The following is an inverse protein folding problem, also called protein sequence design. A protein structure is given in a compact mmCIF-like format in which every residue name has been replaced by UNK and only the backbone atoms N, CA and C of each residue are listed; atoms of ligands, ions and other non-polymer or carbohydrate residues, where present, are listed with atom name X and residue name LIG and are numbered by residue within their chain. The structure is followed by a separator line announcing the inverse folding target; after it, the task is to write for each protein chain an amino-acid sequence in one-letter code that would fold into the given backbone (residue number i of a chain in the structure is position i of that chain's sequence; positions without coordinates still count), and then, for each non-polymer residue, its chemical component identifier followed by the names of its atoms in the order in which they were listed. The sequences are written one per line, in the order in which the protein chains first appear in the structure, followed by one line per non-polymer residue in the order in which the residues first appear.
data_IF_650107355090
#
_entry.id   IF_650107355090
#
_cell.length_a   1.000
_cell.length_b   1.000
_cell.length_c   1.000
_cell.angle_alpha   90.00
_cell.angle_beta   90.00
_cell.angle_gamma   90.00
#
_symmetry.space_group_name_H-M   'P 1'
#
loop_
_entity.id
_entity.type
_entity.pdbx_description
1 polymer ?
#
# COMPACT_ATOMS: atom_id res chain seq x y z
N UNK A 1 18.30 28.87 5.37
CA UNK A 1 17.75 27.19 5.44
C UNK A 1 16.90 27.44 4.90
N UNK A 2 16.75 25.97 3.56
CA UNK A 2 15.24 25.62 3.35
C UNK A 2 14.43 24.85 4.70
N UNK A 3 13.35 24.65 4.96
CA UNK A 3 12.73 25.14 6.12
C UNK A 3 12.44 23.37 6.10
N UNK A 4 12.55 22.74 7.16
CA UNK A 4 12.57 21.30 7.19
C UNK A 4 11.35 20.18 6.40
N UNK A 5 11.76 19.49 5.72
CA UNK A 5 10.86 18.53 5.12
C UNK A 5 9.94 16.53 5.19
N UNK A 6 9.50 16.38 4.83
CA UNK A 6 8.89 15.53 5.20
C UNK A 6 9.48 14.70 4.34
N UNK A 7 9.67 12.98 3.92
CA UNK A 7 9.81 12.46 2.72
C UNK A 7 8.95 12.56 1.79
N UNK A 8 7.32 12.62 2.20
CA UNK A 8 6.11 12.82 1.60
C UNK A 8 6.27 14.49 0.94
N UNK A 9 6.60 14.94 1.54
CA UNK A 9 6.75 16.68 1.09
C UNK A 9 7.67 16.81 -0.39
N UNK A 10 9.04 16.17 -0.06
CA UNK A 10 10.33 16.02 -0.96
C UNK A 10 9.70 15.37 -1.99
N UNK A 11 9.23 14.17 -1.98
CA UNK A 11 8.39 13.55 -3.15
C UNK A 11 7.89 14.50 -4.05
N UNK A 12 6.48 14.95 -3.20
CA UNK A 12 5.54 15.33 -3.76
C UNK A 12 6.08 16.63 -4.33
N UNK A 13 7.03 17.83 -3.86
CA UNK A 13 7.65 19.05 -4.67
C UNK A 13 8.41 18.23 -5.73
N UNK A 14 9.58 17.28 -6.12
CA UNK A 14 10.15 17.01 -6.78
C UNK A 14 9.09 16.34 -7.76
N UNK A 15 7.80 16.40 -8.06
CA UNK A 15 6.56 15.78 -9.37
C UNK A 15 5.95 16.47 -9.51
N UNK A 16 5.69 17.88 -8.47
CA UNK A 16 4.54 18.65 -8.96
C UNK A 16 5.02 19.05 -10.18
N UNK A 17 4.12 19.06 -11.35
CA UNK A 17 4.38 19.87 -12.35
C UNK A 17 3.54 21.26 -12.75
N UNK A 18 2.27 21.66 -12.13
CA UNK A 18 1.35 22.45 -11.77
C UNK A 18 0.64 22.29 -11.03
N UNK A 19 0.60 23.56 -10.27
CA UNK A 19 -0.91 23.98 -9.33
C UNK A 19 -1.58 24.86 -9.57
N UNK A 20 -2.96 24.89 -9.29
CA UNK A 20 -3.96 25.98 -9.60
C UNK A 20 -5.14 25.51 -8.59
N UNK A 21 -5.17 26.67 -7.67
CA UNK A 21 -6.21 26.18 -6.70
C UNK A 21 -6.61 25.13 -5.47
N UNK A 22 -5.13 24.96 -5.75
CA UNK A 22 -5.28 23.52 -4.53
C UNK A 22 -5.21 22.00 -5.42
N UNK A 23 -5.57 22.17 -6.54
CA UNK A 23 -5.44 20.96 -7.68
C UNK A 23 -4.11 20.97 -8.38
N UNK A 24 -3.67 19.62 -8.44
CA UNK A 24 -2.03 19.57 -8.11
C UNK A 24 -2.07 18.79 -9.42
N UNK A 25 -1.39 18.96 -10.31
CA UNK A 25 -0.62 18.37 -11.67
C UNK A 25 0.34 17.60 -11.45
N UNK A 26 0.27 16.00 -10.63
CA UNK A 26 1.63 15.27 -10.13
C UNK A 26 2.16 14.37 -11.41
N UNK A 27 3.63 14.09 -12.02
CA UNK A 27 4.14 13.37 -12.77
C UNK A 27 4.13 11.84 -12.04
N UNK A 28 3.87 10.68 -12.71
CA UNK A 28 3.62 9.85 -12.11
C UNK A 28 4.72 8.70 -12.95
N UNK A 29 6.11 8.48 -11.86
CA UNK A 29 7.19 7.39 -12.51
C UNK A 29 6.58 6.34 -13.21
N UNK A 30 5.55 5.22 -12.35
CA UNK A 30 5.42 3.90 -12.85
C UNK A 30 4.26 3.97 -12.52
N UNK A 31 3.76 3.19 -13.34
CA UNK A 31 2.33 2.27 -13.12
C UNK A 31 2.34 0.59 -13.67
N UNK A 32 1.56 0.40 -12.58
CA UNK A 32 1.45 -1.29 -12.26
C UNK A 32 0.37 -1.27 -13.00
N UNK A 33 -0.08 -2.55 -13.46
CA UNK A 33 -1.45 -2.69 -14.45
C UNK A 33 -1.49 -4.35 -13.85
N UNK A 34 -3.41 -4.46 -13.61
CA UNK A 34 -3.75 -5.69 -13.39
C UNK A 34 -4.72 -6.08 -14.48
N UNK A 35 -5.36 -7.09 -14.61
CA UNK A 35 -6.44 -7.53 -15.37
C UNK A 35 -8.10 -6.49 -15.19
N UNK A 36 -7.99 -6.70 -13.96
CA UNK A 36 -9.43 -6.21 -13.15
C UNK A 36 -9.55 -4.51 -13.40
N UNK A 37 -8.95 -3.59 -13.36
CA UNK A 37 -9.38 -2.04 -13.60
C UNK A 37 -8.76 -1.64 -15.06
N UNK A 38 -8.21 -2.39 -15.98
CA UNK A 38 -7.55 -1.51 -17.12
C UNK A 38 -8.35 -1.86 -17.87
N UNK A 39 -9.62 -2.78 -18.41
CA UNK A 39 -9.62 -3.46 -20.16
C UNK A 39 -10.36 -1.53 -20.09
N UNK A 40 -11.21 -1.36 -19.43
CA UNK A 40 -12.27 0.25 -19.68
C UNK A 40 -11.31 1.35 -20.15
N UNK A 41 -10.00 1.19 -18.93
CA UNK A 41 -8.81 2.55 -19.53
C UNK A 41 -8.56 2.09 -20.81
N UNK A 42 -8.14 1.17 -21.38
CA UNK A 42 -7.78 1.03 -22.72
C UNK A 42 -8.66 1.21 -23.63
N UNK A 43 -10.01 0.70 -23.33
CA UNK A 43 -11.05 1.11 -24.51
C UNK A 43 -10.97 2.91 -24.55
N UNK A 44 -11.11 3.12 -23.71
CA UNK A 44 -10.79 5.05 -23.61
C UNK A 44 -10.15 5.29 -24.28
N UNK A 45 -8.64 5.18 -24.18
CA UNK A 45 -7.22 4.91 -25.35
C UNK A 45 -8.49 4.82 -26.31
N UNK A 46 -8.51 3.93 -27.04
CA UNK A 46 -8.79 3.45 -28.28
C UNK A 46 -9.91 4.59 -29.05
N UNK A 47 -11.13 4.84 -28.42
CA UNK A 47 -12.26 5.73 -28.53
C UNK A 47 -11.61 7.11 -27.89
N UNK A 48 -10.51 7.49 -28.00
CA UNK A 48 -10.40 8.83 -27.65
C UNK A 48 -9.11 9.18 -28.89
N UNK A 49 -8.65 7.79 -29.42
CA UNK A 49 -7.77 7.69 -30.12
C UNK A 49 -6.00 8.11 -29.84
N UNK A 50 -6.19 8.14 -28.87
CA UNK A 50 -5.09 8.09 -27.82
C UNK A 50 -3.63 6.75 -27.35
N UNK A 51 -2.77 6.76 -27.47
CA UNK A 51 -1.80 6.24 -27.59
C UNK A 51 -1.15 6.23 -25.82
N UNK A 52 -0.78 4.61 -25.19
CA UNK A 52 0.34 5.51 -23.77
C UNK A 52 1.40 5.76 -24.19
N UNK A 53 1.63 6.65 -23.03
CA UNK A 53 2.51 8.04 -23.68
C UNK A 53 4.16 7.78 -23.11
N UNK A 54 4.50 6.40 -22.36
CA UNK A 54 5.62 5.80 -21.74
C UNK A 54 5.12 4.50 -21.32
N UNK A 55 5.01 3.45 -22.56
CA UNK A 55 5.24 2.28 -21.94
C UNK A 55 5.45 1.39 -21.48
N UNK A 56 7.28 1.86 -21.63
CA UNK A 56 7.88 1.37 -20.60
C UNK A 56 8.02 1.87 -19.21
N UNK A 57 7.49 2.53 -18.82
CA UNK A 57 7.21 2.83 -17.82
C UNK A 57 5.77 2.50 -16.67
N UNK A 58 5.36 1.52 -17.44
CA UNK A 58 4.21 0.76 -16.84
C UNK A 58 4.56 -0.75 -16.72
N UNK A 59 4.30 -1.41 -16.47
CA UNK A 59 4.37 -3.12 -16.11
C UNK A 59 3.23 -3.80 -15.75
N UNK A 60 2.65 -4.73 -16.42
CA UNK A 60 1.46 -5.26 -16.43
C UNK A 60 1.42 -6.98 -15.88
N UNK A 61 1.10 -7.45 -14.83
CA UNK A 61 0.82 -8.82 -14.72
C UNK A 61 -0.93 -8.77 -14.28
N UNK A 62 -1.28 -10.41 -14.81
CA UNK A 62 -2.46 -10.74 -14.16
C UNK A 62 -2.34 -11.30 -12.31
N UNK A 63 -2.90 -11.25 -11.66
CA UNK A 63 -3.13 -11.74 -10.39
C UNK A 63 -4.59 -12.09 -9.62
N UNK A 64 -5.09 -11.18 -9.82
CA UNK A 64 -6.46 -11.18 -8.91
C UNK A 64 -7.67 -12.49 -9.74
N UNK A 65 -7.28 -12.44 -10.65
CA UNK A 65 -7.84 -13.65 -11.56
C UNK A 65 -7.46 -15.01 -11.87
N UNK A 66 -6.34 -15.01 -10.89
CA UNK A 66 -5.30 -16.33 -11.28
C UNK A 66 -5.64 -17.51 -10.44
N UNK A 67 -6.08 -18.30 -10.56
CA UNK A 67 -6.38 -19.58 -9.33
C UNK A 67 -4.86 -20.22 -9.01
N UNK A 68 -5.29 -20.34 -7.38
CA UNK A 68 -4.16 -21.08 -6.96
C UNK A 68 -4.19 -22.49 -6.84
N UNK A 69 -4.66 -23.08 -7.72
CA UNK A 69 -4.93 -24.27 -8.02
C UNK A 69 -3.18 -24.56 -9.06
N UNK A 70 -3.10 -25.90 -9.73
CA UNK A 70 -1.99 -26.46 -10.62
C UNK A 70 -2.35 -25.47 -12.31
N UNK A 71 -1.08 -24.81 -12.04
CA UNK A 71 -1.44 -24.03 -13.43
C UNK A 71 -1.49 -24.71 -14.47
N UNK A 72 -1.28 -26.03 -14.79
CA UNK A 72 -1.32 -26.88 -15.65
C UNK A 72 -3.12 -26.91 -16.26
N UNK A 73 -3.70 -26.82 -15.32
CA UNK A 73 -5.34 -27.41 -15.10
C UNK A 73 -5.50 -25.71 -15.95
N UNK A 74 -5.11 -24.59 -16.57
CA UNK A 74 -5.46 -23.11 -16.83
C UNK A 74 -6.52 -22.93 -16.18
N UNK A 75 -7.17 -21.86 -16.52
CA UNK A 75 -7.91 -20.92 -15.84
C UNK A 75 -9.52 -22.10 -16.09
N UNK A 76 -10.34 -22.10 -15.36
CA UNK A 76 -11.40 -22.78 -15.43
C UNK A 76 -12.37 -22.25 -15.14
N UNK A 77 -12.40 -20.75 -14.83
CA UNK A 77 -13.38 -19.41 -14.90
C UNK A 77 -13.59 -19.06 -16.58
N UNK A 78 -14.46 -18.99 -17.23
CA UNK A 78 -14.46 -18.11 -18.36
C UNK A 78 -13.93 -16.84 -18.26
N UNK A 79 -14.90 -16.02 -17.12
CA UNK A 79 -14.96 -14.37 -17.46
C UNK A 79 -13.46 -14.47 -16.84
N UNK A 80 -12.98 -14.84 -15.91
CA UNK A 80 -11.59 -14.89 -15.54
C UNK A 80 -10.55 -14.74 -16.59
N UNK A 81 -10.46 -15.93 -17.52
CA UNK A 81 -9.56 -16.37 -18.62
C UNK A 81 -9.91 -15.00 -19.62
N UNK A 82 -11.19 -14.43 -19.88
CA UNK A 82 -11.24 -13.48 -20.55
C UNK A 82 -10.64 -12.12 -20.16
N UNK A 83 -10.77 -12.02 -19.26
CA UNK A 83 -10.05 -10.74 -18.43
C UNK A 83 -8.75 -10.68 -18.39
N UNK A 84 -7.81 -12.00 -18.68
CA UNK A 84 -6.71 -12.14 -18.48
C UNK A 84 -5.77 -11.96 -20.15
N UNK A 85 -6.87 -12.73 -20.74
CA UNK A 85 -6.43 -12.63 -22.12
C UNK A 85 -6.82 -11.44 -22.62
N UNK A 86 -7.82 -10.21 -22.61
CA UNK A 86 -7.53 -9.41 -22.51
C UNK A 86 -6.58 -8.30 -21.75
N UNK A 87 -6.01 -8.63 -20.35
CA UNK A 87 -5.12 -7.76 -20.58
C UNK A 87 -3.96 -8.04 -21.47
N UNK A 88 -3.31 -9.45 -21.91
CA UNK A 88 -2.44 -9.49 -22.80
C UNK A 88 -2.84 -8.87 -23.79
N UNK A 89 -3.66 -8.67 -24.35
CA UNK A 89 -4.02 -8.24 -25.85
C UNK A 89 -3.58 -7.17 -25.64
N UNK A 90 -4.51 -5.97 -24.74
CA UNK A 90 -3.97 -5.12 -24.75
C UNK A 90 -2.11 -4.52 -24.38
N UNK A 91 -1.81 -5.08 -23.36
CA UNK A 91 -0.37 -4.65 -23.29
C UNK A 91 0.46 -4.73 -24.84
N UNK A 92 0.35 -6.22 -25.74
CA UNK A 92 0.66 -6.74 -26.71
C UNK A 92 0.12 -4.70 -27.37
N UNK A 93 -0.97 -4.54 -27.91
CA UNK A 93 -1.34 -3.31 -28.66
C UNK A 93 -0.46 -2.19 -28.28
N UNK A 94 -0.59 -1.77 -27.10
CA UNK A 94 0.24 -0.43 -26.84
C UNK A 94 1.85 -0.97 -25.92
N UNK A 95 2.46 -1.64 -26.34
CA UNK A 95 3.89 -1.98 -26.35
C UNK A 95 3.98 -2.13 -25.10
N UNK A 96 3.03 -2.38 -23.94
CA UNK A 96 3.05 -2.49 -22.23
C UNK A 96 3.91 -3.73 -22.31
N UNK A 97 5.31 -3.81 -21.31
CA UNK A 97 5.74 -5.38 -20.80
C UNK A 97 4.60 -6.19 -19.89
N UNK A 98 3.93 -7.08 -20.42
CA UNK A 98 3.29 -8.11 -19.52
C UNK A 98 3.86 -9.38 -19.19
N UNK A 99 4.32 -9.51 -17.89
CA UNK A 99 4.17 -10.36 -17.28
C UNK A 99 3.00 -11.57 -17.29
N UNK A 100 3.77 -12.71 -17.99
CA UNK A 100 3.13 -13.81 -18.81
C UNK A 100 2.43 -14.78 -17.41
N UNK A 101 1.34 -15.24 -17.45
CA UNK A 101 0.64 -16.38 -16.78
C UNK A 101 1.51 -17.57 -16.41
N UNK A 102 2.56 -18.18 -17.17
CA UNK A 102 3.56 -18.67 -17.72
C UNK A 102 4.82 -18.58 -17.37
N UNK A 103 5.65 -16.98 -17.01
CA UNK A 103 6.25 -16.17 -16.99
C UNK A 103 7.13 -16.76 -14.79
N UNK A 104 8.40 -17.05 -14.93
CA UNK A 104 8.58 -17.30 -13.57
C UNK A 104 8.17 -16.16 -12.66
N UNK A 105 8.51 -14.91 -13.12
CA UNK A 105 8.49 -13.88 -12.71
C UNK A 105 6.84 -13.28 -11.90
N UNK A 106 5.90 -14.05 -12.85
CA UNK A 106 4.15 -13.84 -11.96
C UNK A 106 4.09 -14.16 -10.85
N UNK A 107 3.92 -13.58 -10.17
CA UNK A 107 3.06 -13.00 -8.78
C UNK A 107 1.96 -11.98 -8.65
N UNK A 108 1.85 -11.89 -7.98
CA UNK A 108 1.07 -10.25 -7.27
C UNK A 108 1.72 -9.38 -7.43
N UNK A 109 0.97 -8.48 -8.30
CA UNK A 109 1.28 -7.05 -8.62
C UNK A 109 2.15 -6.03 -7.80
N UNK A 110 1.68 -6.20 -6.39
CA UNK A 110 2.39 -5.47 -5.35
C UNK A 110 4.20 -6.43 -5.01
N UNK A 111 4.01 -6.99 -5.32
CA UNK A 111 5.42 -8.09 -5.08
C UNK A 111 6.38 -7.92 -6.25
N UNK A 112 5.84 -7.93 -7.23
CA UNK A 112 6.57 -7.73 -8.61
C UNK A 112 7.36 -6.89 -8.39
N UNK A 113 6.59 -5.98 -8.50
CA UNK A 113 7.52 -4.57 -8.72
C UNK A 113 8.59 -4.05 -7.87
N UNK A 114 8.61 -4.68 -6.68
CA UNK A 114 10.00 -4.51 -5.96
C UNK A 114 10.89 -5.63 -6.52
N UNK A 115 10.44 -7.02 -6.57
CA UNK A 115 10.87 -8.09 -6.71
C UNK A 115 12.02 -7.47 -8.44
N UNK A 116 11.10 -6.70 -8.98
CA UNK A 116 11.70 -6.62 -10.81
C UNK A 116 12.97 -5.45 -10.01
N UNK A 117 12.92 -4.47 -9.36
CA UNK A 117 13.48 -3.35 -8.93
C UNK A 117 12.82 -2.06 -10.02
N UNK A 118 11.30 -2.24 -10.39
CA UNK A 118 10.44 -1.61 -10.68
C UNK A 118 9.91 0.13 -9.68
N UNK A 119 9.86 -0.80 -8.65
CA UNK A 119 9.68 0.03 -7.63
C UNK A 119 11.00 0.53 -7.01
N UNK A 120 11.05 1.72 -7.11
CA UNK A 120 12.52 2.63 -6.13
C UNK A 120 12.56 3.94 -5.39
N UNK A 121 13.07 3.71 -4.58
CA UNK A 121 12.69 5.02 -3.46
C UNK A 121 12.46 6.44 -4.52
N UNK A 122 11.69 7.40 -3.96
CA UNK A 122 11.47 8.54 -4.32
C UNK A 122 10.85 8.65 -5.34
N UNK A 123 9.99 7.75 -6.23
CA UNK A 123 9.07 6.92 -7.21
C UNK A 123 7.50 7.73 -6.71
N UNK A 124 6.95 8.57 -7.76
CA UNK A 124 5.40 8.49 -7.51
C UNK A 124 4.70 6.92 -8.65
N UNK A 125 4.17 6.08 -7.81
CA UNK A 125 3.84 5.23 -8.26
C UNK A 125 2.05 4.61 -8.22
N UNK A 126 1.10 4.31 -9.44
CA UNK A 126 -0.03 4.20 -9.37
C UNK A 126 0.12 2.69 -9.59
N UNK A 127 -1.49 2.40 -9.65
CA UNK A 127 -2.21 0.77 -9.89
C UNK A 127 -3.77 1.04 -9.70
N UNK A 128 -4.43 0.41 -10.41
CA UNK A 128 -5.81 0.48 -10.66
C UNK A 128 -6.09 -1.14 -8.91
N UNK A 129 -5.33 -0.39 -7.89
CA UNK A 129 -5.63 -1.57 -7.07
C UNK A 129 -5.16 -0.23 -5.45
N UNK A 130 -6.04 -0.67 -4.27
CA UNK A 130 -6.03 0.17 -3.09
C UNK A 130 -4.66 0.07 -2.71
N UNK A 131 -4.03 -1.21 -2.86
CA UNK A 131 -3.09 -1.62 -2.01
C UNK A 131 -1.83 -1.25 -2.26
N UNK A 132 -1.84 -0.73 -3.40
CA UNK A 132 -0.54 -0.29 -3.90
C UNK A 132 0.04 0.54 -2.52
N UNK A 133 -0.27 1.20 -1.52
CA UNK A 133 0.36 1.97 -0.83
C UNK A 133 1.76 1.20 -0.16
N UNK A 134 1.49 -0.47 -0.32
CA UNK A 134 2.40 -1.59 -0.36
C UNK A 134 3.87 -1.07 -0.87
N UNK A 135 4.26 -0.18 -1.31
CA UNK A 135 5.65 -0.09 -2.49
C UNK A 135 6.25 1.28 -1.71
N UNK A 136 5.06 2.00 -0.59
CA UNK A 136 6.04 2.57 0.55
C UNK A 136 6.62 2.13 1.02
N UNK A 137 6.76 0.61 1.16
CA UNK A 137 7.93 0.28 2.33
C UNK A 137 9.07 0.82 1.92
N UNK A 138 9.44 1.17 0.13
CA UNK A 138 10.21 1.30 -0.17
C UNK A 138 10.81 2.96 -0.31
N UNK A 139 10.23 3.76 0.22
CA UNK A 139 10.10 4.87 -0.31
C UNK A 139 8.91 5.71 -1.49
N UNK A 140 8.54 4.25 -1.80
CA UNK A 140 8.33 5.57 -3.15
C UNK A 140 6.51 6.08 -2.79
N UNK A 141 6.15 7.20 -2.84
CA UNK A 141 4.76 7.56 -2.91
C UNK A 141 3.94 6.67 -3.80
N UNK A 142 3.27 5.86 -3.64
CA UNK A 142 1.96 4.85 -4.12
C UNK A 142 1.11 4.79 -3.34
N UNK A 143 -0.14 5.21 -4.42
CA UNK A 143 -1.26 4.87 -4.22
C UNK A 143 -2.23 4.33 -5.18
N UNK A 144 -3.15 3.88 -4.86
CA UNK A 144 -4.40 3.23 -5.88
C UNK A 144 -5.16 4.39 -6.63
N UNK A 145 -5.79 4.30 -7.81
CA UNK A 145 -6.36 4.99 -8.71
C UNK A 145 -7.61 3.91 -9.17
N UNK A 146 -8.55 4.78 -9.68
CA UNK A 146 -9.90 4.61 -10.25
C UNK A 146 -9.50 4.21 -11.77
N UNK A 147 -10.28 3.75 -12.34
CA UNK A 147 -10.37 3.29 -13.82
C UNK A 147 -9.89 4.39 -14.72
N UNK A 148 -10.80 5.37 -14.60
CA UNK A 148 -10.58 6.93 -15.62
C UNK A 148 -9.31 7.58 -15.12
N UNK A 149 -8.55 7.32 -14.05
CA UNK A 149 -7.35 7.93 -13.61
C UNK A 149 -6.30 7.05 -14.42
N UNK A 150 -6.30 5.57 -14.20
CA UNK A 150 -5.84 4.63 -14.40
C UNK A 150 -5.92 4.85 -16.72
N UNK A 151 -6.82 5.19 -17.19
CA UNK A 151 -6.70 5.60 -18.84
C UNK A 151 -5.60 7.00 -19.02
N UNK A 152 -6.06 8.31 -17.74
CA UNK A 152 -5.19 9.13 -17.73
C UNK A 152 -4.34 9.19 -17.43
N UNK A 153 -3.54 8.78 -16.63
CA UNK A 153 -1.91 7.88 -16.41
C UNK A 153 -1.58 7.40 -17.70
N UNK A 154 -1.92 6.65 -17.92
CA UNK A 154 -1.66 6.14 -19.25
C UNK A 154 -1.42 7.04 -20.23
N UNK A 155 -2.20 7.86 -20.77
CA UNK A 155 -2.04 8.96 -21.56
C UNK A 155 -1.54 10.12 -21.70
N UNK A 156 -0.91 10.55 -20.53
CA UNK A 156 -0.24 11.74 -20.12
C UNK A 156 0.82 11.80 -19.17
N UNK A 157 0.88 10.58 -18.19
CA UNK A 157 1.76 10.08 -17.71
C UNK A 157 1.73 11.54 -16.20
N UNK A 158 0.77 11.70 -16.05
CA UNK A 158 0.28 12.38 -14.89
C UNK A 158 -0.97 12.20 -14.58
N UNK A 159 -1.48 13.06 -13.35
CA UNK A 159 -2.69 12.63 -12.03
C UNK A 159 -2.75 13.54 -11.39
N UNK A 160 -4.33 14.20 -11.60
CA UNK A 160 -4.77 15.62 -10.62
C UNK A 160 -4.87 15.10 -9.51
N UNK A 161 -4.26 15.78 -8.22
CA UNK A 161 -4.45 15.38 -6.87
C UNK A 161 -4.29 16.82 -6.20
N UNK A 162 -5.07 16.50 -4.78
CA UNK A 162 -4.89 17.38 -3.69
C UNK A 162 -3.91 17.12 -3.33
N UNK A 163 -3.17 18.02 -2.60
CA UNK A 163 -1.88 17.62 -1.28
C UNK A 163 -2.66 17.15 -0.16
N UNK A 164 -2.54 15.52 0.13
CA UNK A 164 -2.64 14.76 1.65
C UNK A 164 -2.03 15.96 3.03
N UNK A 165 -1.92 15.51 3.78
CA UNK A 165 -1.54 15.81 5.00
C UNK A 165 -0.45 15.22 5.43
N UNK A 166 0.18 15.52 6.03
CA UNK A 166 0.86 15.00 6.86
C UNK A 166 0.83 14.07 8.21
N UNK A 167 0.65 12.70 8.63
CA UNK A 167 0.86 12.25 9.33
C UNK A 167 2.05 11.19 9.87
N UNK A 168 2.81 11.45 11.30
CA UNK A 168 3.79 10.42 11.99
C UNK A 168 2.75 9.34 12.71
N UNK A 169 3.56 8.37 12.15
CA UNK A 169 3.11 7.61 13.25
C UNK A 169 4.57 6.95 13.27
N UNK A 170 4.49 7.19 14.79
CA UNK A 170 5.76 6.63 15.29
C UNK A 170 5.85 5.39 16.29
N UNK A 171 6.20 4.30 15.79
CA UNK A 171 6.83 2.95 16.85
C UNK A 171 7.56 2.96 17.28
N UNK A 172 8.08 3.29 18.93
CA UNK A 172 8.94 2.71 19.47
C UNK A 172 9.17 1.63 20.25
N UNK A 173 10.36 1.53 20.75
CA UNK A 173 10.71 0.43 21.34
C UNK A 173 10.85 -1.27 20.55
N UNK A 174 10.77 -2.13 21.27
CA UNK A 174 11.47 -3.46 20.53
C UNK A 174 9.87 -4.54 20.67
N UNK A 175 9.78 -5.26 19.74
CA UNK A 175 8.46 -6.02 19.56
C UNK A 175 8.89 -7.10 20.78
N UNK A 176 7.88 -7.76 21.22
CA UNK A 176 8.23 -8.85 21.99
C UNK A 176 8.00 -10.38 20.57
N UNK A 177 8.86 -11.41 20.91
CA UNK A 177 9.09 -12.30 19.92
C UNK A 177 7.83 -12.63 19.51
N UNK A 178 6.65 -13.06 20.14
CA UNK A 178 5.51 -13.42 19.06
C UNK A 178 5.00 -12.13 18.05
N UNK A 179 5.19 -11.04 18.41
CA UNK A 179 4.41 -9.74 17.73
C UNK A 179 4.74 -9.79 16.30
N UNK A 180 4.20 -9.86 15.37
CA UNK A 180 4.52 -9.71 13.88
C UNK A 180 4.15 -7.94 13.22
N UNK A 181 4.47 -7.69 12.08
CA UNK A 181 4.70 -6.56 11.06
C UNK A 181 2.83 -6.55 11.10
N UNK A 182 2.19 -7.37 11.12
CA UNK A 182 0.86 -7.29 10.85
C UNK A 182 0.06 -6.96 12.54
N UNK A 183 0.50 -7.53 13.52
CA UNK A 183 0.13 -6.72 15.10
C UNK A 183 0.68 -4.97 15.02
N UNK A 184 1.83 -4.50 14.68
CA UNK A 184 1.97 -3.37 14.70
C UNK A 184 0.68 -2.39 13.73
N UNK A 185 0.57 -2.88 12.73
CA UNK A 185 -0.08 -2.62 11.40
C UNK A 185 -1.45 -2.48 12.13
N UNK A 186 -1.98 -3.64 12.68
CA UNK A 186 -3.38 -3.60 13.53
C UNK A 186 -3.56 -2.64 14.56
N UNK A 187 -2.52 -2.32 15.47
CA UNK A 187 -2.13 -1.39 17.14
C UNK A 187 -2.62 -0.22 16.34
N UNK A 188 -1.88 0.09 15.23
CA UNK A 188 -1.98 1.29 14.25
C UNK A 188 -3.63 1.55 14.04
N UNK A 189 -3.97 0.78 13.79
CA UNK A 189 -5.88 0.89 13.13
C UNK A 189 -6.69 1.28 14.16
N UNK A 190 -6.55 -0.09 14.69
CA UNK A 190 -7.52 -0.11 16.14
C UNK A 190 -7.13 1.19 16.87
N UNK A 191 -6.01 2.11 17.07
CA UNK A 191 -5.62 3.08 17.66
C UNK A 191 -5.92 4.76 17.16
N UNK A 192 -6.26 4.23 15.58
CA UNK A 192 -6.48 6.11 15.32
C UNK A 192 -7.80 5.74 14.53
N UNK A 193 -8.11 4.41 14.14
CA UNK A 193 -9.91 3.88 13.47
C UNK A 193 -9.71 3.49 11.94
N UNK A 194 -10.81 3.13 11.01
CA UNK A 194 -10.51 3.26 9.50
C UNK A 194 -10.70 4.45 9.22
N UNK A 195 -11.30 5.52 9.82
CA UNK A 195 -11.18 6.69 8.87
C UNK A 195 -10.05 7.77 9.55
N UNK A 196 -9.29 6.84 10.75
CA UNK A 196 -8.56 8.12 11.32
C UNK A 196 -6.80 8.91 10.35
N UNK A 197 -7.08 8.23 9.37
CA UNK A 197 -6.18 8.67 8.47
C UNK A 197 -6.40 9.07 7.02
N UNK A 198 -7.85 9.15 6.84
CA UNK A 198 -8.22 9.82 5.83
C UNK A 198 -8.10 11.35 5.32
N UNK A 199 -7.44 11.77 4.09
CA UNK A 199 -6.91 12.88 3.97
C UNK A 199 -5.52 13.31 4.44
N UNK A 200 -4.87 11.91 4.77
CA UNK A 200 -3.34 12.03 5.38
C UNK A 200 -2.35 10.96 4.06
N UNK A 201 -1.14 11.07 4.22
CA UNK A 201 0.03 9.91 4.01
C UNK A 201 0.24 10.18 5.39
N UNK A 202 0.41 8.56 5.74
CA UNK A 202 0.86 8.07 6.92
C UNK A 202 2.91 7.82 6.88
N UNK A 203 3.50 8.58 7.47
CA UNK A 203 5.12 8.19 7.70
C UNK A 203 4.77 7.54 8.95
N UNK A 204 5.68 6.37 8.43
CA UNK A 204 5.71 5.55 9.75
C UNK A 204 7.10 5.24 10.15
N UNK A 205 7.65 5.57 11.29
CA UNK A 205 9.01 5.90 12.15
C UNK A 205 9.26 5.26 13.48
N UNK A 206 10.36 5.17 14.00
CA UNK A 206 10.80 4.45 15.52
C UNK A 206 11.43 3.64 15.15
N UNK A 207 11.88 2.93 16.30
CA UNK A 207 13.19 1.95 16.23
C UNK A 207 11.71 0.44 16.04
N UNK A 208 11.25 0.10 16.42
CA UNK A 208 10.31 -0.89 15.73
C UNK A 208 10.30 -1.23 14.09
N UNK A 209 9.78 -0.17 13.47
CA UNK A 209 9.82 0.46 12.22
C UNK A 209 11.34 0.01 11.38
N UNK A 210 12.48 0.79 12.52
CA UNK A 210 13.70 0.60 11.70
C UNK A 210 13.92 -1.27 11.65
N UNK A 211 13.77 -1.88 12.82
CA UNK A 211 13.77 -2.77 13.13
C UNK A 211 13.01 -4.26 12.06
N UNK A 212 12.31 -3.50 11.37
CA UNK A 212 11.17 -4.73 10.54
C UNK A 212 12.42 -4.99 9.22
N UNK A 213 12.23 -6.39 9.02
CA UNK A 213 12.21 -6.69 7.33
C UNK A 213 11.67 -6.05 6.57
N UNK A 214 11.64 -6.25 5.21
CA UNK A 214 11.36 -5.42 4.10
C UNK A 214 10.00 -5.81 3.51
N UNK A 215 9.74 -6.54 3.73
CA UNK A 215 8.46 -7.35 3.74
C UNK A 215 7.63 -7.03 5.45
N UNK A 216 8.06 -7.03 6.53
CA UNK A 216 7.32 -6.54 7.38
C UNK A 216 7.02 -4.70 7.27
N UNK A 217 8.18 -4.15 6.58
CA UNK A 217 7.29 -2.72 6.05
C UNK A 217 6.48 -2.96 4.97
N UNK A 218 6.27 -3.85 3.98
CA UNK A 218 5.41 -4.19 2.89
C UNK A 218 3.85 -4.20 3.70
N UNK A 219 3.93 -5.25 4.64
CA UNK A 219 2.87 -5.25 5.19
C UNK A 219 2.41 -4.01 6.11
N UNK A 220 3.21 -3.31 6.92
CA UNK A 220 2.42 -1.91 7.35
C UNK A 220 2.66 -0.92 6.30
N UNK A 221 2.79 -0.87 5.14
CA UNK A 221 2.35 0.03 4.10
C UNK A 221 1.16 -0.35 3.72
N UNK A 222 1.00 -1.70 2.96
CA UNK A 222 0.16 -2.24 2.70
C UNK A 222 -0.95 -2.43 3.47
N UNK A 223 -1.46 -2.56 4.78
CA UNK A 223 -2.65 -1.84 5.79
C UNK A 223 -3.01 -0.56 6.09
N UNK A 224 -2.15 0.34 5.69
CA UNK A 224 -2.33 1.62 5.76
C UNK A 224 -3.76 1.90 4.95
N UNK A 225 -4.33 1.45 4.28
CA UNK A 225 -5.24 1.85 3.72
C UNK A 225 -6.60 1.72 4.07
N UNK A 226 -6.29 0.58 5.22
CA UNK A 226 -7.13 0.18 6.23
C UNK A 226 -7.83 1.14 7.01
N UNK A 227 -6.64 1.92 7.70
CA UNK A 227 -6.98 3.32 8.17
C UNK A 227 -7.72 4.80 7.34
N UNK A 228 -8.00 4.30 6.30
CA UNK A 228 -8.05 5.54 5.21
C UNK A 228 -7.23 6.28 4.97
N UNK A 229 -5.73 6.34 5.06
CA UNK A 229 -5.30 6.85 4.52
C UNK A 229 -4.57 7.12 2.60
N UNK A 230 -3.88 7.76 2.32
CA UNK A 230 -3.95 7.89 0.90
C UNK A 230 -2.85 6.96 0.30
N UNK A 231 -1.89 7.22 1.23
CA UNK A 231 -1.05 6.15 1.23
C UNK A 231 0.24 5.91 2.64
N UNK A 232 1.01 5.14 2.75
CA UNK A 232 2.15 4.76 3.77
C UNK A 232 3.63 4.74 3.28
N UNK A 233 4.13 5.48 4.22
CA UNK A 233 5.78 5.64 4.03
C UNK A 233 6.78 5.23 4.76
N UNK A 234 7.51 4.78 4.27
CA UNK A 234 8.81 4.52 5.33
C UNK A 234 10.09 5.01 4.82
N UNK A 235 10.87 5.81 5.30
CA UNK A 235 12.23 6.19 4.77
C UNK A 235 13.02 5.13 3.83
N UNK A 236 13.69 5.50 2.92
CA UNK A 236 14.78 3.97 2.68
C UNK A 236 15.82 4.52 3.56
N UNK A 237 16.10 3.01 3.84
CA UNK A 237 17.84 2.68 4.63
C UNK A 237 18.33 1.36 3.84
N UNK A 238 19.42 1.24 4.72
CA UNK A 238 20.33 0.00 3.89
C UNK A 238 19.31 -1.16 3.98
N UNK A 239 18.55 -1.47 4.17
CA UNK A 239 17.76 -2.59 4.22
C UNK A 239 17.07 -2.82 2.66
N UNK A 240 16.78 -1.21 2.53
CA UNK A 240 16.35 -1.18 0.90
C UNK A 240 16.58 -1.19 0.39
N UNK A 241 18.12 -0.53 0.12
CA UNK A 241 19.55 -0.82 -0.71
C UNK A 241 19.39 -2.40 -1.34
N UNK A 242 19.42 -3.16 -0.33
CA UNK A 242 20.59 -3.99 -0.12
C UNK A 242 19.12 -5.30 -0.56
N UNK A 243 17.77 -5.08 -0.24
CA UNK A 243 16.76 -5.66 -1.34
C UNK A 243 16.66 -4.98 -2.90
N UNK A 244 16.86 -3.73 -3.27
CA UNK A 244 16.95 -3.65 -4.52
C UNK A 244 17.91 -3.59 -5.18
N UNK A 245 19.35 -4.19 -4.63
CA UNK A 245 20.72 -4.36 -5.36
C UNK A 245 20.23 -5.48 -5.97
N UNK A 246 21.01 -5.37 -7.54
CA UNK A 246 21.10 -6.23 -8.52
C UNK A 246 19.49 -7.13 -8.74
N UNK A 247 18.74 -6.57 -8.70
CA UNK A 247 17.21 -6.78 -9.21
C UNK A 247 17.44 -6.09 -10.71
N UNK A 248 16.67 -6.99 -11.40
CA UNK A 248 16.36 -6.55 -13.23
C UNK A 248 16.47 -4.73 -13.51
N UNK A 249 15.59 -4.22 -12.58
CA UNK A 249 14.95 -3.24 -13.47
C UNK A 249 15.69 -1.83 -12.27
N UNK A 250 16.92 -2.50 -11.38
CA UNK A 250 17.29 -1.27 -10.75
C UNK A 250 18.62 -0.79 -11.55
N UNK A 251 18.99 0.64 -11.08
CA UNK A 251 20.17 1.31 -11.29
C UNK A 251 21.02 -0.18 -11.67
N UNK A 252 22.25 0.36 -12.55
CA UNK A 252 23.38 -0.46 -12.61
C UNK A 252 24.90 -0.06 -12.20
N UNK A 253 25.92 -0.36 -11.69
CA UNK A 253 27.62 0.25 -11.63
C UNK A 253 27.28 1.81 -11.14
N UNK A 254 27.82 2.28 -12.01
CA UNK A 254 28.04 3.86 -11.74
C UNK A 254 26.47 4.69 -10.78
N UNK A 255 25.48 3.94 -11.72
CA UNK A 255 23.83 4.40 -11.76
C UNK A 255 23.68 4.36 -10.03
N UNK A 256 23.56 2.84 -9.47
CA UNK A 256 23.36 2.88 -8.59
C UNK A 256 23.88 3.62 -7.30
N UNK A 257 25.24 3.68 -7.65
CA UNK A 257 25.82 4.35 -6.47
C UNK A 257 25.94 5.70 -6.39
N UNK A 258 25.16 6.72 -7.74
CA UNK A 258 24.82 7.86 -7.46
C UNK A 258 23.18 7.42 -7.41
N UNK A 259 22.31 6.98 -7.71
CA UNK A 259 21.10 6.35 -6.80
C UNK A 259 20.68 6.36 -5.37
N UNK A 260 21.86 5.71 -5.12
CA UNK A 260 21.84 5.45 -3.63
C UNK A 260 22.03 6.50 -2.39
N UNK A 261 23.44 7.34 -3.49
CA UNK A 261 23.66 9.25 -2.60
C UNK A 261 21.99 9.56 -2.77
N UNK A 262 21.23 9.65 -3.82
CA UNK A 262 19.93 10.24 -4.06
C UNK A 262 19.01 9.95 -2.81
N UNK A 263 18.72 8.56 -2.98
CA UNK A 263 17.82 7.87 -1.93
C UNK A 263 18.32 7.78 -0.28
N UNK A 264 19.31 8.26 0.10
CA UNK A 264 19.96 8.68 1.39
C UNK A 264 19.48 10.30 1.57
N UNK A 265 19.03 11.06 0.74
CA UNK A 265 18.29 12.59 1.06
C UNK A 265 16.86 12.53 0.98
N UNK A 266 16.20 11.05 0.91
CA UNK A 266 14.81 11.11 0.84
C UNK A 266 14.06 11.34 2.13
N UNK A 267 14.92 10.51 3.45
CA UNK A 267 14.19 10.63 4.92
C UNK A 267 13.70 12.18 5.33
N UNK A 268 13.08 12.26 6.06
CA UNK A 268 12.43 13.29 6.61
C UNK A 268 13.61 14.39 7.87
N UNK A 269 13.57 14.99 7.02
CA UNK A 269 14.43 16.19 7.82
C UNK A 269 14.26 16.54 9.33
N UNK A 270 15.42 16.64 10.22
CA UNK A 270 15.44 16.94 11.43
C UNK A 270 14.19 18.20 11.79
N UNK A 271 13.09 17.42 12.65
CA UNK A 271 12.37 18.96 12.98
C UNK A 271 11.64 19.18 11.34
N UNK A 272 11.33 18.33 10.95
CA UNK A 272 9.85 18.05 9.38
C UNK A 272 8.73 18.05 10.40
N UNK A 273 7.93 19.32 10.31
CA UNK A 273 6.65 19.28 10.74
C UNK A 273 5.20 18.25 10.11
N UNK A 274 4.97 17.87 11.25
CA UNK A 274 3.75 16.98 11.03
C UNK A 274 2.74 17.99 11.13
N UNK A 275 0.84 17.04 10.66
CA UNK A 275 0.02 18.14 11.12
C UNK A 275 -0.46 17.34 11.87
N UNK A 276 -0.31 15.67 11.96
CA UNK A 276 -0.51 14.77 13.17
C UNK A 276 0.30 13.64 13.46
N UNK A 277 0.36 13.64 14.74
CA UNK A 277 1.69 12.83 15.33
C UNK A 277 0.67 11.33 16.13
N UNK A 278 0.66 10.19 16.37
CA UNK A 278 0.78 9.45 17.09
C UNK A 278 2.07 8.55 17.74
N UNK A 279 2.15 8.25 18.94
CA UNK A 279 3.70 7.33 19.25
C UNK A 279 2.73 6.03 19.94
N UNK A 280 3.25 4.81 19.57
CA UNK A 280 2.99 3.42 20.06
C UNK A 280 4.04 2.64 20.83
N UNK A 281 4.25 2.43 21.66
CA UNK A 281 5.47 1.56 22.22
C UNK A 281 5.01 0.01 22.01
N UNK A 282 5.65 -0.48 21.11
CA UNK A 282 5.83 -1.64 20.90
C UNK A 282 6.75 -2.74 21.94
N UNK A 283 6.67 -2.70 22.97
CA UNK A 283 7.27 -2.94 24.15
C UNK A 283 6.20 -3.15 24.90
N UNK A 284 4.89 -2.96 25.05
CA UNK A 284 3.58 -3.33 25.49
C UNK A 284 2.43 -4.08 24.47
N UNK A 285 3.09 -3.98 23.22
CA UNK A 285 2.26 -5.00 22.74
C UNK A 285 2.14 -6.31 22.59
N UNK A 286 1.20 -7.14 22.64
CA UNK A 286 0.86 -8.88 22.31
C UNK A 286 0.28 -9.07 21.16
N UNK A 287 0.31 -10.17 20.66
CA UNK A 287 -0.33 -10.69 19.80
C UNK A 287 -1.69 -10.04 19.40
N UNK A 288 -2.84 -9.88 18.25
CA UNK A 288 -3.51 -9.52 18.38
C UNK A 288 -4.72 -10.28 17.35
N UNK A 289 -5.70 -10.07 17.45
CA UNK A 289 -6.44 -10.66 16.66
C UNK A 289 -8.04 -9.34 16.43
N UNK A 290 -8.90 -9.75 15.00
CA UNK A 290 -9.91 -8.80 15.00
C UNK A 290 -11.20 -9.82 15.60
N UNK A 291 -12.23 -8.95 16.42
CA UNK A 291 -13.02 -9.58 17.02
C UNK A 291 -14.57 -9.48 16.06
N UNK A 292 -14.32 -8.82 15.24
CA UNK A 292 -15.83 -7.80 15.08
C UNK A 292 -15.49 -8.06 12.91
N UNK A 293 -16.15 -6.91 12.18
CA UNK A 293 -16.53 -6.82 11.01
C UNK A 293 -15.40 -6.10 10.12
N UNK A 294 -15.13 -5.26 11.00
CA UNK A 294 -13.95 -4.34 10.88
C UNK A 294 -12.45 -4.55 11.18
N UNK A 295 -11.39 -4.07 10.68
CA UNK A 295 -10.14 -4.25 11.13
C UNK A 295 -10.10 -3.48 12.31
N UNK A 296 -10.38 -1.78 12.45
CA UNK A 296 -10.47 -1.80 13.81
C UNK A 296 -11.19 -2.21 15.23
N UNK A 297 -11.92 -3.28 15.09
CA UNK A 297 -12.31 -3.76 16.05
C UNK A 297 -10.93 -5.16 16.62
N UNK A 298 -10.20 -4.52 17.28
CA UNK A 298 -8.60 -5.07 17.43
C UNK A 298 -8.79 -5.37 19.09
N UNK A 299 -8.21 -6.36 19.16
CA UNK A 299 -7.78 -6.93 20.62
C UNK A 299 -6.47 -8.03 20.87
N UNK A 300 -6.05 -7.95 22.07
CA UNK A 300 -4.96 -8.53 22.41
C UNK A 300 -5.63 -9.71 22.77
N UNK A 301 -4.61 -10.74 21.91
CA UNK A 301 -4.91 -12.26 22.55
C UNK A 301 -5.48 -12.91 23.68
N UNK A 302 -4.85 -11.87 24.27
CA UNK A 302 -5.08 -12.34 26.14
C UNK A 302 -6.59 -11.06 26.67
N UNK A 303 -7.24 -10.70 25.74
CA UNK A 303 -7.84 -9.92 25.89
C UNK A 303 -9.11 -10.67 25.74
N UNK A 304 -10.67 -9.39 26.02
CA UNK A 304 -12.27 -10.59 26.33
C UNK A 304 -12.84 -9.35 25.57
N UNK A 305 -13.48 -9.79 24.48
CA UNK A 305 -14.78 -9.75 23.74
C UNK A 305 -15.38 -8.15 24.14
N UNK A 306 -15.31 -6.91 23.84
CA UNK A 306 -15.83 -5.54 24.33
C UNK A 306 -17.51 -5.71 25.32
N UNK A 307 -17.54 -5.38 26.30
CA UNK A 307 -18.61 -4.75 27.06
C UNK A 307 -19.61 -4.05 26.62
N UNK A 308 -20.97 -4.01 26.09
CA UNK A 308 -21.58 -3.18 25.53
C UNK A 308 -21.82 -2.18 26.60
N UNK A 309 -21.76 -2.52 27.88
CA UNK A 309 -21.95 -1.60 29.04
C UNK A 309 -20.61 -0.32 29.09
N UNK A 310 -19.38 -0.67 28.88
CA UNK A 310 -18.36 0.28 28.48
C UNK A 310 -18.17 1.22 27.76
N UNK A 311 -19.25 1.02 26.21
CA UNK A 311 -19.08 1.73 25.41
C UNK A 311 -20.28 3.10 25.29
N UNK A 312 -19.42 4.22 25.93
CA UNK A 312 -20.68 5.57 26.07
C UNK A 312 -21.19 6.16 24.90
N UNK A 313 -20.34 5.89 23.94
CA UNK A 313 -21.22 6.55 22.54
C UNK A 313 -21.81 5.69 21.53
N UNK A 314 -23.40 6.00 21.31
CA UNK A 314 -24.23 5.13 21.53
C UNK A 314 -24.52 4.10 20.46
N UNK A 315 -23.81 5.26 19.06
CA UNK A 315 -23.56 4.99 17.88
C UNK A 315 -22.90 3.69 17.60
N UNK A 316 -21.65 4.37 18.10
CA UNK A 316 -20.62 2.85 18.69
C UNK A 316 -20.73 1.65 19.19
N UNK A 317 -21.76 1.65 20.45
CA UNK A 317 -22.21 0.92 20.89
C UNK A 317 -23.28 -0.42 20.08
N UNK A 318 -24.00 0.55 19.37
CA UNK A 318 -25.22 0.01 18.42
C UNK A 318 -24.28 -0.83 16.88
N UNK A 319 -23.09 -0.03 16.70
CA UNK A 319 -22.59 -0.78 16.21
C UNK A 319 -21.59 -1.90 16.02
N UNK A 320 -20.42 -1.93 17.23
CA UNK A 320 -20.38 -3.38 18.18
C UNK A 320 -21.11 -4.07 18.51
N UNK A 321 -22.70 -3.93 18.78
CA UNK A 321 -23.65 -5.06 19.12
C UNK A 321 -23.47 -5.72 17.68
N UNK A 322 -23.66 -5.16 16.61
CA UNK A 322 -24.38 -6.02 15.72
C UNK A 322 -22.94 -6.50 15.15
N UNK A 323 -21.82 -5.92 15.19
CA UNK A 323 -21.25 -7.02 14.83
C UNK A 323 -20.43 -8.22 15.69
N UNK A 324 -21.01 -7.87 16.82
CA UNK A 324 -20.86 -9.00 18.07
C UNK A 324 -21.85 -10.59 17.68
N UNK A 325 -23.31 -9.66 17.66
CA UNK A 325 -24.41 -10.36 16.61
C UNK A 325 -24.07 -11.16 15.13
N UNK A 326 -23.38 -10.34 14.55
CA UNK A 326 -23.21 -10.79 13.23
C UNK A 326 -22.03 -12.15 13.25
N UNK A 327 -21.14 -12.14 14.24
CA UNK A 327 -19.90 -13.04 14.66
C UNK A 327 -20.54 -14.18 15.53
N UNK A 328 -21.73 -14.15 16.31
CA UNK A 328 -21.99 -14.77 17.10
C UNK A 328 -21.08 -15.04 18.24
N UNK A 329 -20.69 -13.50 18.99
CA UNK A 329 -19.82 -13.68 20.27
C UNK A 329 -20.45 -13.09 21.17
N UNK A 330 -20.14 -13.52 22.51
CA UNK A 330 -20.75 -13.26 23.72
C UNK A 330 -20.04 -12.12 24.61
N UNK A 331 -20.28 -10.70 24.59
CA UNK A 331 -19.68 -9.19 25.21
C UNK A 331 -19.14 -10.18 26.32
N UNK A 332 -17.41 -9.57 26.59
CA UNK A 332 -17.42 -10.10 27.84
C UNK A 332 -16.54 -11.05 28.05
N UNK A 333 -16.59 -12.19 26.98
CA UNK A 333 -15.89 -13.61 27.31
C UNK A 333 -14.50 -13.34 26.50
N UNK A 334 -13.99 -14.75 26.89
CA UNK A 334 -12.10 -14.10 26.46
C UNK A 334 -11.91 -14.89 25.12
N UNK A 335 -11.03 -13.81 24.60
CA UNK A 335 -10.90 -14.48 23.18
C UNK A 335 -9.94 -15.78 23.01
N UNK A 336 -9.18 -16.34 23.85
CA UNK A 336 -8.68 -17.45 24.55
C UNK A 336 -9.58 -18.62 24.13
N UNK A 337 -9.41 -19.74 23.73
CA UNK A 337 -10.28 -20.25 23.41
C UNK A 337 -11.41 -20.52 22.19
N UNK A 338 -11.64 -19.41 21.99
CA UNK A 338 -12.44 -18.70 20.45
C UNK A 338 -11.44 -19.91 18.93
N UNK A 339 -12.74 -20.69 18.51
CA UNK A 339 -12.34 -21.17 17.00
C UNK A 339 -11.97 -19.93 16.20
N UNK A 340 -10.79 -19.02 15.27
CA UNK A 340 -11.08 -18.74 14.38
C UNK A 340 -11.24 -19.63 13.25
N UNK A 341 -11.57 -20.87 12.97
CA UNK A 341 -11.85 -21.12 11.52
C UNK A 341 -13.32 -22.50 12.78
N UNK A 342 -14.31 -21.79 11.89
CA UNK A 342 -15.48 -22.36 11.92
C UNK A 342 -15.39 -23.75 10.66
N UNK A 343 -15.01 -24.70 11.18
CA UNK A 343 -15.24 -26.01 10.28
C UNK A 343 -16.48 -26.08 9.95
#
# INVERSE_FOLDING_TARGET
MSEPKTIYDKIWESHLAYEDEGDCLLYIDRHLIHEVTSPQAFEGLRMSNRTVRRPQNALAVADHNIPTTDRALGIGDEESEIQIQTLEDNCKEFGIEYIKTSDKRQGIVHIIGPEQGFTLPGLTIVCGDSHTSTHGAFGALAHGIGTSEVEHVLATQTLIQKKAKNFQVKINGKCNDNVTAKDLALSVIGAIGTAGGTGYVIEYTGEAVESLSIEGRMTLCNLTIEAGARAGLVSPDQKTFEYLKDRPMSPKDDEWDSAVEYWKTLASDKGAKYDKTIEIDAGNLTPLVTWGTSPEDVISIDGNIPNLEDIKDDSKRSAVKRSLDYMNLIPGSPIKGLSLIHI
#
